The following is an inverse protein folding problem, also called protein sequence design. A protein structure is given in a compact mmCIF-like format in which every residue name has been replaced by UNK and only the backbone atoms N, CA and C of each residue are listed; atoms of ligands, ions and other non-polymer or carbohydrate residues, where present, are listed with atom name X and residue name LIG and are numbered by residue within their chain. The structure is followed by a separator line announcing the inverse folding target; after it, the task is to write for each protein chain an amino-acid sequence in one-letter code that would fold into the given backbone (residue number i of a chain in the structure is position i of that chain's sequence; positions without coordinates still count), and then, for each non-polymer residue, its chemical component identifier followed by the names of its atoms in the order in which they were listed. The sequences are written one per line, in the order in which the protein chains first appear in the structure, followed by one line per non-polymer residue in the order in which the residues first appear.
data_IF_216228615213
#
_entry.id   IF_216228615213
#
_cell.length_a   1.000
_cell.length_b   1.000
_cell.length_c   1.000
_cell.angle_alpha   90.00
_cell.angle_beta   90.00
_cell.angle_gamma   90.00
#
_symmetry.space_group_name_H-M   'P 1'
#
loop_
_entity.id
_entity.type
_entity.pdbx_description
1 polymer ?
#
# COMPACT_ATOMS: atom_id res chain seq x y z
N UNK A 1 -1.64 7.86 0.92
CA UNK A 1 -0.74 7.25 1.90
C UNK A 1 -0.56 5.91 1.30
N UNK A 2 0.88 5.06 1.58
CA UNK A 2 0.84 3.86 0.89
C UNK A 2 -0.03 2.64 1.28
N UNK A 3 -0.55 2.95 1.99
CA UNK A 3 -1.83 1.63 2.87
C UNK A 3 -1.03 0.80 4.34
N UNK A 4 0.09 1.37 4.38
CA UNK A 4 0.92 0.99 5.45
C UNK A 4 -0.42 0.38 6.96
N UNK A 5 0.21 0.09 7.86
CA UNK A 5 -1.35 -0.37 8.76
C UNK A 5 -0.46 0.65 9.86
N UNK A 6 -0.77 1.69 10.86
CA UNK A 6 -0.61 2.09 12.02
C UNK A 6 -0.27 1.98 13.07
N UNK A 7 1.14 1.93 13.99
CA UNK A 7 0.87 1.66 14.97
C UNK A 7 0.28 2.86 15.58
N UNK A 8 0.06 2.94 17.45
CA UNK A 8 -0.84 3.64 18.29
C UNK A 8 0.19 5.18 18.08
N UNK A 9 1.34 5.25 18.28
CA UNK A 9 1.48 6.41 17.64
C UNK A 9 1.78 6.89 16.54
N UNK A 10 0.62 6.58 15.67
CA UNK A 10 0.57 6.77 13.90
C UNK A 10 1.99 6.85 13.54
N UNK A 11 2.96 5.82 13.62
CA UNK A 11 3.61 5.33 12.34
C UNK A 11 4.02 3.92 11.76
N UNK A 12 4.32 3.73 10.40
CA UNK A 12 3.70 2.84 9.42
C UNK A 12 5.03 1.67 10.42
N UNK A 13 3.71 0.58 10.16
CA UNK A 13 4.06 -0.65 10.41
C UNK A 13 5.28 -1.16 9.58
N UNK A 14 6.54 -1.98 9.38
CA UNK A 14 7.74 -2.02 8.65
C UNK A 14 7.22 -3.36 7.54
N UNK A 15 6.20 -3.97 8.26
CA UNK A 15 6.19 -4.88 6.50
C UNK A 15 4.18 -5.25 6.92
N UNK A 16 3.31 -4.50 7.22
CA UNK A 16 1.89 -4.79 6.81
C UNK A 16 1.30 -3.56 6.13
N UNK A 17 0.45 -4.04 5.47
CA UNK A 17 -0.41 -3.23 4.46
C UNK A 17 -1.81 -3.63 4.29
N UNK A 18 -2.74 -2.31 4.52
CA UNK A 18 -4.25 -3.01 4.37
C UNK A 18 -5.04 -1.91 3.90
N UNK A 19 -5.90 -2.68 2.50
CA UNK A 19 -6.84 -2.46 2.26
C UNK A 19 -8.52 -2.95 2.03
N UNK A 20 -9.47 -1.89 1.86
CA UNK A 20 -10.89 -2.38 1.60
C UNK A 20 -11.43 -2.06 2.82
N UNK A 21 -12.47 -2.70 3.40
CA UNK A 21 -13.51 -2.61 4.59
C UNK A 21 -12.28 -2.82 5.50
N UNK A 22 -13.32 -2.17 6.81
CA UNK A 22 -12.41 -1.74 8.19
C UNK A 22 -11.28 -1.44 8.12
N UNK A 23 -10.12 -0.48 7.31
CA UNK A 23 -9.61 0.53 7.14
C UNK A 23 -9.94 1.83 7.33
N UNK A 24 -9.00 2.83 8.24
CA UNK A 24 -8.98 4.33 8.23
C UNK A 24 -9.46 5.06 6.77
N UNK A 25 -8.63 4.25 5.56
CA UNK A 25 -8.79 4.93 4.26
C UNK A 25 -10.38 4.94 3.56
N UNK A 26 -10.65 6.06 3.30
CA UNK A 26 -11.86 6.44 2.63
C UNK A 26 -11.78 5.47 1.44
N UNK A 27 -12.33 4.56 1.42
CA UNK A 27 -13.11 3.40 0.19
C UNK A 27 -13.59 4.61 -0.97
N UNK A 28 -13.02 5.18 -2.00
CA UNK A 28 -13.57 5.46 -3.00
C UNK A 28 -14.32 4.33 -3.87
N UNK A 29 -16.16 4.64 -4.02
CA UNK A 29 -16.66 3.47 -4.74
C UNK A 29 -15.79 2.58 -6.14
N UNK A 30 -16.41 1.48 -6.17
CA UNK A 30 -15.41 0.93 -7.44
C UNK A 30 -16.05 1.36 -8.74
N UNK A 31 -16.61 1.88 -9.08
CA UNK A 31 -17.08 2.87 -10.35
C UNK A 31 -16.58 4.21 -10.44
N UNK A 32 -15.65 4.09 -11.12
CA UNK A 32 -14.56 4.63 -11.56
C UNK A 32 -15.38 5.93 -13.22
N UNK A 33 -15.40 6.58 -13.74
CA UNK A 33 -15.57 7.04 -15.06
C UNK A 33 -14.35 6.52 -16.12
N UNK A 34 -14.37 5.98 -16.85
CA UNK A 34 -13.30 5.40 -17.97
C UNK A 34 -12.10 6.10 -18.02
N UNK A 35 -11.46 5.25 -18.21
CA UNK A 35 -9.71 6.79 -18.30
C UNK A 35 -9.61 7.86 -17.68
N UNK A 36 -9.97 7.76 -16.12
CA UNK A 36 -9.72 8.32 -15.05
C UNK A 36 -8.86 7.75 -13.98
N UNK A 37 -8.63 6.70 -13.71
CA UNK A 37 -7.68 6.01 -12.83
C UNK A 37 -8.25 6.20 -11.74
N UNK A 38 -9.14 6.92 -11.24
CA UNK A 38 -10.28 6.69 -10.41
C UNK A 38 -9.46 7.13 -8.96
N UNK A 39 -9.92 7.15 -7.50
CA UNK A 39 -9.32 7.41 -6.69
C UNK A 39 -9.02 5.83 -5.85
N UNK A 40 -9.79 5.12 -6.44
CA UNK A 40 -9.44 3.63 -5.79
C UNK A 40 -8.17 2.93 -6.28
N UNK A 41 -8.18 3.00 -7.87
CA UNK A 41 -6.79 2.78 -8.74
C UNK A 41 -5.49 3.51 -8.19
N UNK A 42 -5.72 4.83 -8.03
CA UNK A 42 -4.88 5.35 -7.65
C UNK A 42 -4.33 4.85 -6.16
N UNK A 43 -5.19 4.27 -5.46
CA UNK A 43 -4.80 3.80 -4.18
C UNK A 43 -3.86 2.55 -4.30
N UNK A 44 -4.73 1.61 -4.82
CA UNK A 44 -4.12 0.44 -5.37
C UNK A 44 -2.85 0.38 -5.91
N UNK A 45 -2.66 1.62 -6.80
CA UNK A 45 -1.38 1.87 -7.19
C UNK A 45 -0.21 1.73 -6.45
N UNK A 46 -0.16 2.82 -5.56
CA UNK A 46 0.11 3.34 -4.65
C UNK A 46 0.96 2.11 -3.60
N UNK A 47 -0.57 1.70 -2.70
CA UNK A 47 -0.20 0.08 -2.57
C UNK A 47 0.79 -0.75 -2.94
N UNK A 48 0.38 -1.06 -4.16
CA UNK A 48 1.26 -1.78 -4.90
C UNK A 48 2.66 -1.50 -5.06
N UNK A 49 2.97 -0.24 -5.43
CA UNK A 49 4.58 0.38 -5.17
C UNK A 49 5.14 0.07 -4.28
N UNK A 50 5.08 0.48 -3.10
CA UNK A 50 4.84 0.45 -1.73
C UNK A 50 5.48 -0.81 -1.57
N UNK A 51 4.68 -1.94 -1.67
CA UNK A 51 4.51 -3.36 -1.28
C UNK A 51 5.72 -4.22 -2.48
N UNK A 52 5.46 -3.42 -3.45
CA UNK A 52 6.64 -4.22 -4.47
C UNK A 52 8.19 -3.67 -4.16
N UNK A 53 8.42 -2.25 -3.86
CA UNK A 53 9.44 -1.61 -3.68
C UNK A 53 10.10 -2.22 -2.23
N UNK A 54 9.46 -2.44 -0.85
CA UNK A 54 9.61 -3.24 0.06
C UNK A 54 10.14 -4.56 -0.04
N UNK A 55 9.78 -4.83 -0.85
CA UNK A 55 9.68 -6.93 -1.10
C UNK A 55 11.61 -6.81 -2.39
N UNK A 56 11.35 -5.92 -3.28
CA UNK A 56 12.79 -5.64 -3.61
C UNK A 56 13.71 -5.32 -2.88
N UNK A 57 13.54 -4.16 -1.90
CA UNK A 57 15.04 -3.78 -0.76
C UNK A 57 14.49 -4.80 -0.39
N UNK A 58 13.93 -6.02 0.34
CA UNK A 58 14.28 -7.37 1.60
C UNK A 58 15.00 -8.40 0.43
N UNK A 59 14.30 -8.58 -0.40
CA UNK A 59 15.52 -9.59 -1.69
C UNK A 59 17.00 -9.19 -1.80
N UNK A 60 17.39 -8.14 -1.66
CA UNK A 60 18.56 -7.53 -2.04
C UNK A 60 19.23 -7.36 -0.87
N UNK A 61 18.72 -7.14 0.18
CA UNK A 61 19.38 -7.38 1.72
C UNK A 61 19.85 -8.60 1.37
N UNK A 62 18.84 -9.73 1.91
CA UNK A 62 18.65 -11.56 1.67
C UNK A 62 19.75 -11.74 0.67
N UNK A 63 19.85 -11.44 -0.34
CA UNK A 63 21.30 -12.03 -1.42
C UNK A 63 22.49 -11.03 -0.56
N UNK A 64 22.28 -10.02 -0.51
CA UNK A 64 24.02 -9.21 -0.20
C UNK A 64 24.39 -10.16 1.64
N UNK A 65 23.35 -10.81 2.41
CA UNK A 65 23.70 -11.73 3.08
C UNK A 65 23.62 -13.15 3.27
N UNK A 66 23.97 -13.70 2.32
CA UNK A 66 24.38 -14.81 1.10
C UNK A 66 25.39 -15.26 0.76
#
# INVERSE_FOLDING_TARGET
GDSRVLDDEGRPHPRRFALGPFTTARSSGAFTRPRTGGPAFRQNDAAARAALAFLRDHSCRGRLAS
#
